data_IF_807176249294
#
_entry.id   IF_807176249294
#
_cell.length_a   1.000
_cell.length_b   1.000
_cell.length_c   1.000
_cell.angle_alpha   90.00
_cell.angle_beta   90.00
_cell.angle_gamma   90.00
#
_symmetry.space_group_name_H-M   'P 1'
#
loop_
_entity.id
_entity.type
_entity.pdbx_description
1 polymer ?
#
# COMPACT_ATOMS: atom_id res chain seq x y z
N UNK A 1 33.20 -47.84 -33.82
CA UNK A 1 32.14 -46.89 -33.52
C UNK A 1 31.78 -46.54 -32.17
N UNK A 2 32.29 -45.08 -31.40
CA UNK A 2 31.63 -45.13 -30.04
C UNK A 2 31.27 -44.04 -29.90
N UNK A 3 30.41 -43.31 -30.39
CA UNK A 3 30.11 -41.80 -30.22
C UNK A 3 28.93 -41.17 -29.64
N UNK A 4 28.14 -42.61 -29.29
CA UNK A 4 26.42 -41.60 -29.22
C UNK A 4 26.59 -41.38 -27.50
N UNK A 5 27.26 -42.81 -26.91
CA UNK A 5 27.25 -42.07 -25.22
C UNK A 5 28.05 -41.02 -24.78
N UNK A 6 28.76 -40.14 -25.10
CA UNK A 6 29.52 -38.73 -24.80
C UNK A 6 28.11 -37.77 -25.25
N UNK A 7 27.35 -37.89 -26.18
CA UNK A 7 26.36 -36.65 -26.08
C UNK A 7 25.14 -36.54 -25.15
N UNK A 8 24.87 -37.88 -24.57
CA UNK A 8 23.51 -37.58 -24.26
C UNK A 8 23.77 -36.86 -22.38
N UNK A 9 25.07 -37.76 -21.89
CA UNK A 9 25.96 -36.80 -20.67
C UNK A 9 25.66 -35.44 -20.41
N UNK A 10 26.44 -34.61 -21.88
CA UNK A 10 26.65 -33.72 -21.97
C UNK A 10 25.07 -32.63 -22.19
N UNK A 11 24.20 -33.18 -22.42
CA UNK A 11 22.88 -33.15 -22.52
C UNK A 11 22.37 -33.07 -21.78
N UNK A 12 22.22 -34.08 -20.56
CA UNK A 12 21.56 -33.99 -19.27
C UNK A 12 22.68 -33.03 -18.34
N UNK A 13 23.31 -32.86 -18.61
CA UNK A 13 23.97 -31.38 -17.51
C UNK A 13 23.85 -30.15 -17.96
N UNK A 14 23.37 -30.06 -18.83
CA UNK A 14 22.89 -28.74 -19.33
C UNK A 14 21.40 -28.88 -19.02
N UNK A 15 20.29 -29.89 -19.24
CA UNK A 15 19.12 -29.58 -19.26
C UNK A 15 18.64 -29.36 -17.40
N UNK A 16 19.73 -30.02 -16.99
CA UNK A 16 19.82 -29.70 -15.46
C UNK A 16 20.48 -28.35 -14.69
N UNK A 17 20.62 -27.70 -15.25
CA UNK A 17 21.53 -26.41 -15.12
C UNK A 17 20.92 -25.48 -15.51
N UNK A 18 19.81 -25.68 -16.80
CA UNK A 18 18.81 -25.09 -16.96
C UNK A 18 17.41 -24.25 -15.67
N UNK A 19 17.16 -25.91 -15.37
CA UNK A 19 16.38 -26.25 -14.28
C UNK A 19 16.53 -25.49 -12.79
N UNK A 20 17.60 -25.46 -12.64
CA UNK A 20 17.98 -24.64 -11.36
C UNK A 20 18.42 -23.46 -11.67
N UNK A 21 18.26 -22.77 -12.90
CA UNK A 21 18.51 -21.49 -13.00
C UNK A 21 17.14 -20.14 -13.19
N UNK A 22 16.30 -21.16 -13.06
CA UNK A 22 14.65 -20.69 -13.45
C UNK A 22 14.00 -19.79 -12.04
N UNK A 23 14.40 -20.94 -10.57
CA UNK A 23 13.55 -20.36 -9.37
C UNK A 23 14.17 -19.54 -8.71
N UNK A 24 15.07 -18.46 -8.83
CA UNK A 24 15.53 -17.36 -8.15
C UNK A 24 14.27 -16.42 -8.70
N UNK A 25 13.20 -16.54 -7.89
CA UNK A 25 11.88 -15.45 -7.56
C UNK A 25 12.27 -14.29 -7.08
N UNK A 26 12.50 -12.94 -7.98
CA UNK A 26 12.89 -12.14 -7.23
C UNK A 26 11.83 -11.44 -6.27
N UNK A 27 12.43 -11.36 -4.52
CA UNK A 27 11.49 -11.04 -4.10
C UNK A 27 10.98 -9.38 -4.24
N UNK A 28 11.17 -8.92 -5.28
CA UNK A 28 10.75 -7.57 -5.67
C UNK A 28 9.71 -7.71 -6.59
N UNK A 29 9.36 -8.87 -7.30
CA UNK A 29 7.95 -9.50 -7.68
C UNK A 29 6.73 -9.52 -7.47
N UNK A 30 7.33 -9.52 -5.35
CA UNK A 30 5.98 -9.51 -4.65
C UNK A 30 5.27 -7.98 -3.67
N UNK A 31 6.34 -7.07 -3.95
CA UNK A 31 6.41 -5.62 -3.64
C UNK A 31 5.21 -4.86 -4.33
N UNK A 32 3.95 -4.85 -3.52
CA UNK A 32 3.35 -3.75 -4.08
C UNK A 32 3.58 -2.60 -3.84
N UNK A 33 2.70 -1.25 -4.25
CA UNK A 33 3.04 0.26 -3.26
C UNK A 33 1.03 0.68 -3.28
N UNK A 34 0.89 1.05 -1.76
CA UNK A 34 -0.46 1.46 -1.75
C UNK A 34 -0.21 3.22 -1.30
N UNK A 35 -1.07 3.61 -2.71
CA UNK A 35 -1.27 5.08 -1.99
C UNK A 35 -2.46 5.11 -1.06
N UNK A 36 -2.34 6.45 -0.06
CA UNK A 36 -3.31 6.43 0.69
C UNK A 36 -3.85 7.81 0.37
N UNK A 37 -4.92 8.17 0.59
CA UNK A 37 -5.52 9.67 0.09
C UNK A 37 -6.33 9.99 1.22
N UNK A 38 -5.85 11.00 2.14
CA UNK A 38 -6.98 11.34 3.08
C UNK A 38 -7.10 13.27 2.75
N UNK A 39 -8.60 13.55 3.10
CA UNK A 39 -8.61 14.85 3.02
C UNK A 39 -9.75 14.97 3.93
N UNK A 40 -9.56 16.25 4.90
CA UNK A 40 -10.43 16.37 6.11
C UNK A 40 -10.98 17.90 6.04
N UNK A 41 -12.53 18.37 6.22
CA UNK A 41 -12.21 19.78 6.73
C UNK A 41 -12.56 20.11 8.24
N UNK A 42 -11.77 18.95 8.80
CA UNK A 42 -11.38 19.48 9.92
C UNK A 42 -10.19 17.94 10.78
N UNK A 43 -8.72 18.70 11.43
CA UNK A 43 -8.01 17.47 11.93
C UNK A 43 -8.62 16.23 12.48
N UNK A 44 -9.43 16.50 12.79
CA UNK A 44 -10.05 15.21 13.76
C UNK A 44 -11.68 15.17 13.48
N UNK A 45 -12.12 15.22 12.55
CA UNK A 45 -13.65 14.20 11.83
C UNK A 45 -14.15 13.92 10.86
N UNK A 46 -14.81 12.43 10.79
CA UNK A 46 -14.93 11.57 10.14
C UNK A 46 -14.93 12.27 8.25
N UNK A 47 -14.90 11.22 7.48
CA UNK A 47 -13.66 10.54 6.77
C UNK A 47 -13.77 10.63 4.82
N UNK A 48 -12.77 10.48 4.27
CA UNK A 48 -12.41 10.51 2.60
C UNK A 48 -11.06 9.73 3.22
N UNK A 49 -11.04 8.93 3.23
CA UNK A 49 -9.86 7.99 2.90
C UNK A 49 -9.99 6.74 2.41
N UNK A 50 -9.14 7.08 0.44
CA UNK A 50 -9.34 6.36 -0.19
C UNK A 50 -7.84 5.27 -0.42
N UNK A 51 -7.51 4.47 -0.89
CA UNK A 51 -6.73 3.35 -1.04
C UNK A 51 -6.61 3.15 -2.20
N UNK A 52 -5.09 3.22 -3.08
CA UNK A 52 -4.97 2.46 -4.32
C UNK A 52 -4.16 1.61 -4.57
N UNK A 53 -4.01 0.46 -5.12
CA UNK A 53 -2.43 -0.23 -5.22
C UNK A 53 -2.12 -0.16 -6.08
N UNK A 54 -0.67 -0.48 -6.59
CA UNK A 54 0.20 0.14 -7.62
C UNK A 54 1.35 -1.03 -7.86
N UNK A 55 1.58 -1.68 -9.28
CA UNK A 55 2.50 -2.34 -9.23
C UNK A 55 3.54 -1.53 -9.12
N UNK A 56 4.21 -0.86 -9.19
CA UNK A 56 5.41 -0.44 -9.68
C UNK A 56 5.35 1.13 -8.53
N UNK A 57 6.73 1.52 -7.80
CA UNK A 57 6.70 2.61 -7.37
C UNK A 57 6.41 3.74 -8.28
N UNK A 58 6.70 4.06 -9.59
CA UNK A 58 6.82 5.16 -10.39
C UNK A 58 5.46 5.46 -10.61
N UNK A 59 4.41 4.12 -10.84
CA UNK A 59 3.05 4.55 -10.87
C UNK A 59 2.56 5.19 -9.52
N UNK A 60 3.11 5.00 -8.64
CA UNK A 60 2.34 5.21 -7.15
C UNK A 60 2.64 6.52 -7.15
N UNK A 61 4.14 7.05 -7.19
CA UNK A 61 4.27 8.58 -7.52
C UNK A 61 3.67 9.56 -8.22
N UNK A 62 3.53 9.03 -9.70
CA UNK A 62 2.58 9.60 -10.52
C UNK A 62 1.25 9.72 -9.90
N UNK A 63 0.42 9.11 -9.31
CA UNK A 63 -0.58 8.78 -9.16
C UNK A 63 -0.96 10.18 -7.55
N UNK A 64 0.22 9.70 -6.97
CA UNK A 64 0.20 10.84 -5.72
C UNK A 64 0.16 12.14 -6.19
N UNK A 65 0.80 12.44 -6.67
CA UNK A 65 1.29 14.39 -7.36
C UNK A 65 0.25 14.17 -8.09
N UNK A 66 -1.05 13.42 -8.70
CA UNK A 66 -2.15 14.31 -9.47
C UNK A 66 -3.03 13.71 -8.08
N UNK A 67 -3.34 12.98 -7.50
CA UNK A 67 -4.53 13.36 -6.15
C UNK A 67 -4.13 14.34 -5.29
N UNK A 68 -2.88 15.12 -5.11
CA UNK A 68 -2.36 16.02 -4.85
C UNK A 68 -3.19 17.37 -5.66
N UNK A 69 -2.71 17.09 -6.16
CA UNK A 69 -3.71 18.82 -7.26
C UNK A 69 -4.97 18.13 -7.50
N UNK A 70 -5.57 17.37 -7.15
CA UNK A 70 -7.09 17.15 -7.91
C UNK A 70 -7.47 17.72 -6.30
N UNK A 71 -6.86 17.42 -5.13
CA UNK A 71 -7.11 17.65 -4.10
C UNK A 71 -7.15 19.28 -3.64
N UNK A 72 -6.26 19.54 -3.81
CA UNK A 72 -5.51 20.98 -4.07
C UNK A 72 -6.90 22.06 -4.51
N UNK A 73 -7.41 21.56 -5.70
CA UNK A 73 -7.68 22.45 -6.61
C UNK A 73 -9.35 21.82 -6.31
N UNK A 74 -9.80 21.17 -5.99
CA UNK A 74 -11.43 20.69 -5.60
C UNK A 74 -11.39 20.75 -3.63
N UNK A 75 -10.60 22.36 -3.29
CA UNK A 75 -10.78 22.14 -1.81
C UNK A 75 -10.88 24.10 -2.49
N UNK A 76 -12.69 24.01 -0.96
CA UNK A 76 -12.79 25.78 -1.15
C UNK A 76 -11.86 26.21 -0.43
N UNK A 77 -11.62 25.82 0.76
CA UNK A 77 -10.78 26.67 1.56
C UNK A 77 -9.59 26.88 1.46
N UNK A 78 -8.45 26.10 1.26
CA UNK A 78 -7.39 26.18 0.69
C UNK A 78 -7.53 27.07 -0.07
N UNK A 79 -8.03 27.21 -1.12
CA UNK A 79 -7.91 27.91 -2.30
C UNK A 79 -8.11 29.45 -1.72
N UNK A 80 -8.92 29.69 -0.74
CA UNK A 80 -9.85 30.84 -0.22
C UNK A 80 -8.87 31.58 0.66
N UNK A 81 -7.94 30.71 1.62
CA UNK A 81 -7.15 31.10 2.75
C UNK A 81 -5.94 31.40 2.10
N UNK A 82 -5.61 32.80 2.65
CA UNK A 82 -4.19 33.51 2.63
C UNK A 82 -2.77 32.26 3.20
N UNK A 83 -3.11 31.85 4.40
CA UNK A 83 -2.10 30.90 5.12
C UNK A 83 -2.03 29.78 4.77
N UNK A 84 -1.42 29.40 3.74
CA UNK A 84 -1.51 27.61 2.97
C UNK A 84 -0.25 27.43 2.68
N UNK A 85 -0.15 26.06 3.23
CA UNK A 85 1.14 25.16 3.32
C UNK A 85 0.87 24.16 2.10
N UNK A 86 2.10 23.62 1.28
CA UNK A 86 2.09 22.52 0.64
C UNK A 86 3.48 21.87 0.68
N UNK A 87 3.84 20.99 1.17
CA UNK A 87 4.83 19.97 1.78
C UNK A 87 5.07 18.98 0.94
N UNK A 88 5.99 18.41 0.31
CA UNK A 88 6.46 17.32 -0.58
C UNK A 88 7.48 17.09 -0.40
N UNK A 89 7.86 15.94 -0.46
CA UNK A 89 8.84 14.75 -0.06
C UNK A 89 8.15 13.59 -1.03
N UNK A 90 9.71 12.62 -0.98
CA UNK A 90 9.64 11.26 -2.02
C UNK A 90 8.38 10.26 -1.62
N UNK A 91 7.59 10.09 -0.65
CA UNK A 91 6.69 9.21 -0.38
C UNK A 91 5.30 9.81 0.10
N UNK A 92 5.37 11.28 0.49
CA UNK A 92 4.17 12.11 1.07
C UNK A 92 3.99 13.55 0.72
N UNK A 93 2.37 14.28 0.14
CA UNK A 93 2.77 15.12 -0.12
C UNK A 93 1.54 15.65 0.79
N UNK A 94 2.08 16.85 1.63
CA UNK A 94 0.51 17.32 2.66
C UNK A 94 0.40 18.69 2.01
N UNK A 95 -0.94 18.91 2.62
CA UNK A 95 -1.27 20.30 2.13
C UNK A 95 -2.52 20.62 2.65
N UNK A 96 -2.86 21.74 2.87
CA UNK A 96 -3.70 22.61 4.02
C UNK A 96 -3.59 24.21 4.62
N UNK A 97 -4.23 24.29 5.13
CA UNK A 97 -4.38 25.26 5.96
C UNK A 97 -3.52 25.28 7.29
N UNK A 98 -2.39 26.08 7.39
CA UNK A 98 -1.69 26.54 8.55
C UNK A 98 -1.97 26.54 9.81
N UNK A 99 -1.95 25.28 10.68
CA UNK A 99 -2.41 25.63 11.93
C UNK A 99 -2.38 26.85 12.81
N UNK A 100 -1.63 27.75 12.94
CA UNK A 100 -1.60 28.96 13.25
C UNK A 100 -2.59 29.65 13.99
N UNK A 101 -3.94 29.47 13.24
CA UNK A 101 -5.32 29.96 14.33
C UNK A 101 -6.21 29.68 14.61
N UNK A 102 -7.30 29.93 15.83
CA UNK A 102 -7.60 28.18 16.82
C UNK A 102 -9.25 28.50 15.98
N UNK A 103 -9.68 29.51 15.01
CA UNK A 103 -11.03 29.62 14.99
C UNK A 103 -11.48 28.83 13.12
N UNK A 104 -12.03 28.01 13.32
CA UNK A 104 -13.03 27.48 12.63
C UNK A 104 -12.66 26.85 11.39
N UNK A 105 -13.40 26.10 10.48
CA UNK A 105 -13.29 25.19 9.53
C UNK A 105 -11.94 25.64 8.71
N UNK A 106 -11.03 23.89 9.00
CA UNK A 106 -9.58 24.06 8.04
C UNK A 106 -9.93 22.32 7.01
N UNK A 107 -9.02 22.98 5.96
CA UNK A 107 -8.87 21.62 4.98
C UNK A 107 -7.40 21.57 5.16
N UNK A 108 -7.45 20.42 5.76
CA UNK A 108 -5.70 19.49 5.17
C UNK A 108 -6.29 18.03 5.07
N UNK A 109 -5.20 18.56 3.91
CA UNK A 109 -5.36 16.87 3.05
C UNK A 109 -3.59 15.86 3.10
N UNK A 110 -3.45 14.82 2.90
CA UNK A 110 -1.86 14.39 2.54
C UNK A 110 -2.43 13.21 1.74
N UNK A 111 -1.23 12.66 0.79
CA UNK A 111 -1.52 11.74 -0.02
C UNK A 111 -0.09 11.40 0.14
N UNK A 112 0.23 9.83 0.53
CA UNK A 112 1.24 9.16 1.14
C UNK A 112 1.19 7.83 0.49
N UNK A 113 2.43 7.32 -0.21
CA UNK A 113 3.08 6.11 -0.46
C UNK A 113 3.53 4.90 0.68
N UNK A 114 3.35 3.84 0.18
CA UNK A 114 3.64 2.76 1.52
C UNK A 114 4.38 1.87 0.53
N UNK A 115 5.39 1.18 0.57
CA UNK A 115 5.71 -0.04 -0.12
C UNK A 115 4.85 -1.03 0.93
N UNK A 116 4.22 -1.95 0.53
CA UNK A 116 3.74 -3.41 0.78
C UNK A 116 3.75 -4.21 0.11
N UNK A 117 4.56 -5.42 0.94
CA UNK A 117 4.66 -7.24 0.73
C UNK A 117 3.64 -7.43 0.71
N UNK A 118 3.51 -8.51 -0.55
CA UNK A 118 2.21 -9.10 -0.55
C UNK A 118 2.54 -10.30 0.74
N UNK A 119 1.26 -11.06 1.15
CA UNK A 119 1.34 -12.29 2.18
C UNK A 119 1.47 -13.40 1.49
N UNK A 120 2.26 -13.88 1.84
CA UNK A 120 2.07 -15.87 0.94
C UNK A 120 0.62 -16.19 1.90
N UNK A 121 0.17 -17.22 1.22
CA UNK A 121 -1.05 -17.79 1.21
C UNK A 121 -0.94 -18.77 2.66
N UNK A 122 -0.33 -18.68 3.48
CA UNK A 122 -0.24 -19.19 5.17
C UNK A 122 -0.39 -17.87 5.96
N UNK A 123 -0.04 -16.52 5.51
CA UNK A 123 0.03 -16.37 6.63
C UNK A 123 -1.12 -15.20 6.64
N UNK A 124 -2.10 -16.06 7.23
CA UNK A 124 -3.78 -15.57 7.83
C UNK A 124 -3.50 -15.72 9.65
N UNK A 125 -3.46 -14.40 10.24
CA UNK A 125 -3.70 -14.66 11.86
C UNK A 125 -4.26 -15.81 12.03
N UNK A 126 -4.78 -16.80 13.12
CA UNK A 126 -5.37 -17.44 13.88
C UNK A 126 -6.38 -16.52 13.93
N UNK A 127 -7.35 -16.59 13.05
CA UNK A 127 -8.60 -16.15 13.56
C UNK A 127 -9.25 -16.71 14.72
N UNK A 128 -9.34 -15.83 15.61
CA UNK A 128 -10.30 -16.27 17.46
C UNK A 128 -11.15 -17.37 16.84
N UNK A 129 -11.42 -18.63 17.34
CA UNK A 129 -12.28 -19.80 17.67
C UNK A 129 -13.42 -19.04 17.99
N UNK A 130 -14.57 -18.34 16.86
CA UNK A 130 -15.52 -17.69 17.89
C UNK A 130 -16.06 -18.71 18.82
N UNK A 131 -16.27 -17.72 20.22
CA UNK A 131 -17.07 -17.74 21.25
C UNK A 131 -18.17 -18.64 20.86
N UNK A 132 -18.63 -19.84 21.08
CA UNK A 132 -19.55 -20.52 21.36
C UNK A 132 -20.47 -20.04 22.40
N UNK A 133 -21.16 -19.15 22.23
CA UNK A 133 -22.63 -18.77 23.47
C UNK A 133 -23.19 -20.29 23.39
N UNK A 134 -22.83 -21.05 24.52
CA UNK A 134 -22.85 -21.63 25.44
C UNK A 134 -23.61 -21.09 26.69
N UNK A 135 -24.34 -20.16 26.14
CA UNK A 135 -25.47 -20.02 27.12
C UNK A 135 -26.44 -20.90 27.25
N UNK A 136 -25.95 -21.95 27.86
CA UNK A 136 -27.17 -22.78 29.12
C UNK A 136 -26.44 -23.44 29.88
N UNK A 137 -26.87 -23.08 30.99
CA UNK A 137 -27.36 -23.84 32.09
C UNK A 137 -27.47 -23.04 34.03
N UNK A 138 -28.96 -23.19 33.71
CA UNK A 138 -29.39 -22.81 35.02
C UNK A 138 -28.63 -23.30 36.27
N UNK A 139 -28.97 -22.52 37.32
CA UNK A 139 -28.89 -23.16 39.23
C UNK A 139 -27.40 -22.78 39.76
N UNK A 140 -26.93 -22.54 40.57
CA UNK A 140 -27.23 -22.61 42.15
C UNK A 140 -27.08 -21.49 42.54
N UNK A 141 -28.09 -21.11 43.80
CA UNK A 141 -27.74 -20.98 44.68
C UNK A 141 -27.89 -19.20 45.29
#
# INVERSE_FOLDING_TARGET
>A
MSTKISQVKDTIKQYNNNINKKNERNDEDEMIWVLTIHFSGYKESEYFIDNRSFKTRKLAEGAMRREAKRLYKGSDIIQKTYDKYFNESDKEIHFGESPIESNYRREFGFVQIKPVKLENTESGDKVPSSSSEDDSNDDYY
#
